data_IF_278772434455
#
_entry.id   IF_278772434455
#
_cell.length_a   1.000
_cell.length_b   1.000
_cell.length_c   1.000
_cell.angle_alpha   90.00
_cell.angle_beta   90.00
_cell.angle_gamma   90.00
#
_symmetry.space_group_name_H-M   'P 1'
#
loop_
_entity.id
_entity.type
_entity.pdbx_description
1 polymer ?
#
# COMPACT_ATOMS: atom_id res chain seq x y z
N UNK A 1 -6.54 -10.89 2.28
CA UNK A 1 -6.54 -8.94 1.58
C UNK A 1 -5.57 -8.28 1.19
N UNK A 2 -5.44 -7.67 -0.15
CA UNK A 2 -4.31 -7.17 -0.83
C UNK A 2 -4.01 -5.83 0.57
N UNK A 3 -2.30 -5.99 0.56
CA UNK A 3 -1.90 -4.76 1.68
C UNK A 3 -1.83 -3.77 1.60
N UNK A 4 -2.29 -2.69 2.26
CA UNK A 4 -2.61 -1.28 2.00
C UNK A 4 -1.32 -0.76 1.44
N UNK A 5 -1.05 0.19 0.86
CA UNK A 5 0.28 0.42 0.45
C UNK A 5 1.41 1.61 1.50
N UNK A 6 2.25 1.31 1.72
CA UNK A 6 3.05 2.19 2.67
C UNK A 6 3.50 3.39 2.30
N UNK A 7 3.23 3.74 0.90
CA UNK A 7 4.18 5.36 0.97
C UNK A 7 3.18 5.82 -0.11
N UNK A 8 2.34 7.20 -0.45
CA UNK A 8 2.17 7.77 -1.18
C UNK A 8 2.81 7.94 -2.73
N UNK A 9 2.41 7.59 -4.22
CA UNK A 9 2.52 7.36 -5.33
C UNK A 9 3.04 9.28 -5.59
N UNK A 10 2.04 9.73 -5.00
CA UNK A 10 2.15 11.53 -6.07
C UNK A 10 3.26 12.20 -4.86
N UNK A 11 2.63 12.48 -3.23
CA UNK A 11 3.81 13.05 -2.66
C UNK A 11 4.40 12.88 -1.69
N UNK A 12 5.09 11.34 -2.35
CA UNK A 12 5.93 9.99 -1.12
C UNK A 12 5.62 10.44 0.42
N UNK A 13 4.70 10.99 0.91
CA UNK A 13 4.10 10.99 2.32
C UNK A 13 4.31 9.69 2.81
N UNK A 14 5.07 9.22 3.66
CA UNK A 14 5.05 7.66 4.47
C UNK A 14 3.67 7.44 5.15
N UNK A 15 3.22 6.21 4.71
CA UNK A 15 1.51 6.14 4.75
C UNK A 15 1.66 4.72 5.49
N UNK A 16 2.77 4.42 6.43
CA UNK A 16 2.90 3.46 6.98
C UNK A 16 2.70 4.06 8.50
N UNK A 17 1.49 3.18 9.28
CA UNK A 17 0.80 3.33 10.34
C UNK A 17 1.47 3.29 11.39
N UNK A 18 2.49 2.13 11.16
CA UNK A 18 3.35 1.06 12.08
C UNK A 18 3.00 -0.45 12.53
N UNK A 19 3.23 -0.63 13.20
CA UNK A 19 3.59 -1.97 13.71
C UNK A 19 1.63 -2.39 14.35
N UNK A 20 1.35 -3.50 14.18
CA UNK A 20 -0.09 -3.78 14.91
C UNK A 20 -0.11 -3.48 16.05
N UNK A 21 -0.94 -3.39 17.46
CA UNK A 21 -0.63 -3.38 18.45
C UNK A 21 -0.47 -4.92 18.67
N UNK A 22 0.25 -5.62 19.86
CA UNK A 22 0.18 -7.10 19.85
C UNK A 22 -0.54 -7.70 20.11
N UNK A 23 -1.69 -7.09 21.06
CA UNK A 23 -2.90 -7.35 21.64
C UNK A 23 -4.31 -7.58 20.47
N UNK A 24 -3.92 -6.84 19.26
CA UNK A 24 -4.92 -7.38 18.08
C UNK A 24 -4.32 -7.73 16.79
N UNK A 25 -3.01 -8.28 17.06
CA UNK A 25 -2.37 -9.00 15.68
C UNK A 25 -2.83 -10.65 15.57
N UNK A 26 -3.68 -11.24 16.55
CA UNK A 26 -4.38 -12.59 16.00
C UNK A 26 -5.64 -12.11 15.20
N UNK A 27 -5.69 -10.68 15.17
CA UNK A 27 -6.99 -10.70 13.97
C UNK A 27 -6.50 -10.27 12.97
N UNK A 28 -5.35 -10.21 12.19
CA UNK A 28 -5.23 -9.99 11.68
C UNK A 28 -3.47 -10.97 11.13
N UNK A 29 -3.44 -11.19 9.90
CA UNK A 29 -2.51 -11.89 9.27
C UNK A 29 -1.47 -10.72 9.23
N UNK A 30 0.17 -11.89 9.20
CA UNK A 30 1.55 -11.03 9.11
C UNK A 30 1.73 -10.41 7.84
N UNK A 31 2.14 -9.37 7.67
CA UNK A 31 3.43 -8.45 8.27
C UNK A 31 2.98 -7.53 9.36
N UNK A 32 1.28 -8.12 9.82
CA UNK A 32 1.29 -6.96 11.15
C UNK A 32 1.29 -5.56 10.86
N UNK A 33 1.14 -4.70 9.84
CA UNK A 33 1.25 -3.44 10.02
C UNK A 33 -0.16 -2.86 9.30
N UNK A 34 -0.11 -1.99 9.94
CA UNK A 34 -1.01 -0.92 9.29
C UNK A 34 -0.87 -0.11 8.32
N UNK A 35 -1.66 0.84 7.59
CA UNK A 35 -1.61 2.05 6.61
C UNK A 35 -2.39 2.88 6.76
N UNK A 36 -2.24 4.42 6.96
CA UNK A 36 -2.72 5.67 6.90
C UNK A 36 -3.82 5.75 5.41
N UNK A 37 -3.34 5.00 4.50
CA UNK A 37 -3.59 5.25 3.45
C UNK A 37 -5.50 4.84 3.77
N UNK A 38 -6.23 5.75 3.09
CA UNK A 38 -7.62 5.72 3.13
C UNK A 38 -8.64 4.83 2.19
N UNK A 39 -8.96 3.68 2.53
CA UNK A 39 -9.63 2.61 1.82
C UNK A 39 -10.77 2.98 1.26
N UNK A 40 -11.27 3.00 -0.47
CA UNK A 40 -11.92 3.46 -0.84
C UNK A 40 -12.82 1.79 -1.31
N UNK A 41 -14.30 1.75 -0.70
CA UNK A 41 -15.04 0.55 -1.09
C UNK A 41 -16.18 0.77 -2.18
N UNK A 42 -16.57 -0.36 -2.94
CA UNK A 42 -17.49 -0.90 -4.14
C UNK A 42 -17.57 -2.15 -3.85
N UNK A 43 -18.76 -2.39 -3.25
CA UNK A 43 -19.84 -3.66 -2.92
C UNK A 43 -18.83 -4.55 -2.11
N UNK A 44 -18.23 -3.86 -0.88
CA UNK A 44 -17.55 -4.38 -0.20
C UNK A 44 -15.63 -4.67 0.05
N UNK A 45 -15.62 -4.08 -1.03
CA UNK A 45 -14.37 -4.26 -1.00
C UNK A 45 -13.84 -3.21 -1.78
N UNK A 46 -11.99 -2.98 -1.41
CA UNK A 46 -11.72 -1.65 -1.52
C UNK A 46 -11.02 -1.78 -2.96
N UNK A 47 -11.62 -0.79 -3.61
CA UNK A 47 -11.14 -0.58 -5.15
C UNK A 47 -10.39 0.48 -5.24
N UNK A 48 -9.88 1.00 -4.29
CA UNK A 48 -8.97 2.64 -4.44
C UNK A 48 -8.35 2.81 -3.35
N UNK A 49 -7.29 3.61 -3.18
CA UNK A 49 -6.18 4.30 -2.07
C UNK A 49 -6.71 5.63 -2.11
N UNK A 50 -6.38 6.29 -1.29
CA UNK A 50 -6.11 7.90 -0.98
C UNK A 50 -5.73 8.14 0.25
N UNK A 51 -4.45 9.43 -0.72
CA UNK A 51 -3.28 9.52 0.70
C UNK A 51 -4.11 10.80 1.44
N UNK A 52 -3.84 10.35 2.77
CA UNK A 52 -4.59 11.58 3.50
C UNK A 52 -3.61 12.83 3.95
N UNK A 53 -2.39 12.71 3.17
CA UNK A 53 -1.30 13.86 3.06
C UNK A 53 -1.70 14.78 1.93
N UNK A 54 -2.42 14.47 1.05
CA UNK A 54 -1.87 14.96 -0.51
C UNK A 54 -3.65 15.28 -1.34
N UNK A 55 -4.34 13.98 -0.67
CA UNK A 55 -5.57 13.65 -1.67
C UNK A 55 -5.56 12.51 -3.01
N UNK A 56 -4.21 12.49 -3.16
CA UNK A 56 -4.31 12.33 -4.53
C UNK A 56 -4.78 10.31 -4.04
N UNK A 57 -5.65 9.95 -5.38
CA UNK A 57 -6.27 9.16 -4.94
C UNK A 57 -5.51 7.94 -6.52
N UNK A 58 -5.91 6.75 -6.21
CA UNK A 58 -4.72 5.36 -7.13
C UNK A 58 -5.49 4.35 -7.28
N UNK A 59 -5.91 3.60 -7.88
CA UNK A 59 -6.61 2.00 -8.14
C UNK A 59 -5.18 1.35 -6.99
N UNK A 60 -6.37 0.37 -6.08
CA UNK A 60 -5.68 -0.80 -5.43
C UNK A 60 -5.03 -1.79 -6.54
N UNK A 61 -5.00 -1.77 -8.02
CA UNK A 61 -4.48 -2.23 -9.04
C UNK A 61 -3.18 -1.93 -9.30
N UNK A 62 -2.65 -0.49 -8.99
CA UNK A 62 -1.87 0.31 -9.67
C UNK A 62 -0.94 0.38 -8.54
N UNK A 63 -0.41 -0.22 -7.68
CA UNK A 63 -0.38 -0.19 -6.47
C UNK A 63 0.64 -1.98 -6.81
N UNK A 64 -0.07 -3.10 -7.30
CA UNK A 64 0.50 -4.33 -7.84
C UNK A 64 1.49 -3.91 -9.45
N UNK A 65 1.41 -3.07 -10.28
CA UNK A 65 2.55 -2.85 -10.94
C UNK A 65 3.73 -2.26 -10.81
N UNK A 66 4.11 -1.34 -9.19
CA UNK A 66 5.43 -0.90 -9.00
C UNK A 66 5.80 -2.01 -8.69
N UNK A 67 5.79 -3.22 -8.23
CA UNK A 67 6.43 -4.38 -7.90
C UNK A 67 7.08 -5.15 -9.61
N UNK A 68 7.07 -3.63 -10.56
CA UNK A 68 7.78 -4.74 -11.50
C UNK A 68 9.68 -5.04 -11.28
N UNK A 69 9.90 -6.00 -10.97
CA UNK A 69 11.02 -6.68 -10.92
C UNK A 69 12.35 -6.17 -11.59
N UNK A 70 13.24 -5.57 -10.76
CA UNK A 70 14.80 -4.94 -11.37
C UNK A 70 15.05 -5.80 -12.67
N UNK A 71 14.30 -5.53 -13.57
CA UNK A 71 15.21 -6.57 -15.21
C UNK A 71 16.84 -5.82 -14.22
N UNK A 72 17.90 -6.44 -13.92
CA UNK A 72 19.17 -6.05 -13.96
C UNK A 72 19.33 -6.13 -15.78
N UNK A 73 19.57 -4.68 -16.18
CA UNK A 73 20.43 -4.68 -17.28
C UNK A 73 21.60 -4.78 -17.06
N UNK A 74 22.49 -5.80 -18.01
CA UNK A 74 23.64 -6.36 -17.86
C UNK A 74 24.16 -6.11 -19.24
N UNK A 75 24.73 -4.47 -19.14
CA UNK A 75 25.28 -3.58 -20.40
C UNK A 75 26.50 -4.21 -21.00
N UNK A 76 25.72 -4.42 -22.57
CA UNK A 76 27.12 -4.74 -23.56
C UNK A 76 28.78 -4.67 -23.21
N UNK A 77 29.67 -5.46 -23.49
CA UNK A 77 30.83 -5.18 -24.23
C UNK A 77 31.59 -6.36 -24.67
#
# INVERSE_FOLDING_TARGET
MSPAPGRCPACRADLDGGPVPADLRHLFEPPWRWSRALGIAEGGSTVAWECPDCGHRWDRRATLRGIRRVRRDETTH
#
